data_IF_153841763677
#
_entry.id   IF_153841763677
#
_cell.length_a   1.000
_cell.length_b   1.000
_cell.length_c   1.000
_cell.angle_alpha   90.00
_cell.angle_beta   90.00
_cell.angle_gamma   90.00
#
_symmetry.space_group_name_H-M   'P 1'
#
loop_
_entity.id
_entity.type
_entity.pdbx_description
1 polymer ?
#
# COMPACT_ATOMS: atom_id res chain seq x y z
N UNK A 1 8.04 7.90 -28.66
CA UNK A 1 7.73 6.89 -27.53
C UNK A 1 7.29 6.11 -28.24
N UNK A 2 7.68 5.05 -28.03
CA UNK A 2 7.12 3.73 -28.57
C UNK A 2 6.32 3.23 -27.70
N UNK A 3 5.23 3.09 -27.95
CA UNK A 3 4.06 2.43 -27.06
C UNK A 3 4.16 1.30 -26.82
N UNK A 4 4.09 1.16 -25.24
CA UNK A 4 3.80 -0.28 -24.86
C UNK A 4 3.10 -1.28 -25.71
N UNK A 5 3.53 -2.35 -26.00
CA UNK A 5 2.56 -3.45 -26.36
C UNK A 5 2.45 -4.48 -25.36
N UNK A 6 0.74 -4.27 -24.96
CA UNK A 6 0.08 -5.35 -24.09
C UNK A 6 0.39 -6.98 -24.71
N UNK A 7 0.64 -7.84 -24.37
CA UNK A 7 0.18 -9.27 -24.98
C UNK A 7 -0.55 -10.37 -24.26
N UNK A 8 -1.46 -10.88 -24.84
CA UNK A 8 -2.58 -11.89 -23.65
C UNK A 8 -1.43 -13.54 -23.64
N UNK A 9 -1.45 -13.55 -22.48
CA UNK A 9 -0.55 -15.51 -22.08
C UNK A 9 -2.22 -15.86 -22.67
N UNK A 10 -1.76 -17.47 -23.50
CA UNK A 10 -2.67 -17.87 -23.63
C UNK A 10 -2.71 -19.55 -22.49
N UNK A 11 -3.50 -20.17 -21.86
CA UNK A 11 -3.49 -20.60 -20.95
C UNK A 11 -3.34 -20.44 -19.57
N UNK A 12 -3.02 -19.11 -19.39
CA UNK A 12 -2.94 -18.45 -18.22
C UNK A 12 -4.03 -18.33 -17.25
N UNK A 13 -4.22 -18.65 -16.02
CA UNK A 13 -5.49 -18.70 -14.90
C UNK A 13 -4.52 -17.61 -14.28
N UNK A 14 -5.80 -16.51 -13.80
CA UNK A 14 -5.33 -15.30 -13.18
C UNK A 14 -5.79 -15.87 -11.68
N UNK A 15 -4.14 -15.73 -11.00
CA UNK A 15 -4.14 -16.02 -9.35
C UNK A 15 -5.08 -15.48 -8.45
N UNK A 16 -5.87 -14.04 -9.05
CA UNK A 16 -7.08 -13.21 -8.42
C UNK A 16 -8.58 -13.38 -8.30
N UNK A 17 -8.62 -14.19 -9.56
CA UNK A 17 -10.23 -14.47 -9.68
C UNK A 17 -10.18 -15.47 -10.58
N UNK A 18 -9.42 -16.58 -10.76
CA UNK A 18 -9.43 -17.60 -11.11
C UNK A 18 -9.62 -17.25 -13.14
N UNK A 19 -10.16 -16.83 -13.15
CA UNK A 19 -10.42 -16.30 -14.94
C UNK A 19 -9.08 -16.38 -15.72
N UNK A 20 -9.12 -17.72 -16.97
CA UNK A 20 -8.70 -18.25 -17.64
C UNK A 20 -8.41 -17.18 -18.89
N UNK A 21 -7.12 -17.26 -19.43
CA UNK A 21 -6.80 -16.34 -20.57
C UNK A 21 -7.13 -14.59 -20.51
N UNK A 22 -7.10 -14.30 -19.26
CA UNK A 22 -7.06 -12.87 -18.75
C UNK A 22 -5.96 -12.30 -18.40
N UNK A 23 -5.09 -12.30 -18.71
CA UNK A 23 -3.56 -11.92 -18.46
C UNK A 23 -3.09 -11.53 -19.68
N UNK A 24 -2.82 -9.88 -19.36
CA UNK A 24 -2.10 -9.94 -20.16
C UNK A 24 -0.18 -9.26 -20.21
N UNK A 25 0.72 -9.64 -20.53
CA UNK A 25 2.17 -9.30 -20.00
C UNK A 25 2.50 -8.03 -20.90
N UNK A 26 3.58 -7.23 -20.54
CA UNK A 26 4.48 -5.97 -21.65
C UNK A 26 5.61 -6.19 -20.31
N UNK A 27 6.37 -5.64 -21.28
CA UNK A 27 8.05 -4.90 -20.66
C UNK A 27 7.71 -3.39 -20.63
N UNK A 28 8.12 -3.62 -19.33
CA UNK A 28 8.43 -0.95 -18.63
C UNK A 28 10.09 -1.59 -18.64
N UNK A 29 10.56 -0.58 -19.54
CA UNK A 29 12.33 -0.32 -18.94
C UNK A 29 13.00 -1.48 -18.32
N UNK A 30 12.69 -2.95 -19.31
CA UNK A 30 13.28 -4.10 -19.01
C UNK A 30 12.95 -5.11 -17.68
N UNK A 31 11.56 -4.41 -17.41
CA UNK A 31 11.19 -4.75 -16.35
C UNK A 31 9.66 -5.73 -16.87
N UNK A 32 9.50 -6.90 -16.48
CA UNK A 32 8.04 -7.60 -17.17
C UNK A 32 6.80 -7.49 -15.67
N UNK A 33 5.32 -7.01 -16.33
CA UNK A 33 4.84 -6.51 -15.83
C UNK A 33 3.80 -7.83 -16.33
N UNK A 34 2.68 -7.74 -15.61
CA UNK A 34 1.25 -8.32 -15.82
C UNK A 34 -0.03 -7.90 -15.20
N UNK A 35 -1.00 -8.31 -16.17
CA UNK A 35 -2.77 -7.20 -15.54
C UNK A 35 -3.54 -8.36 -16.00
N UNK A 36 -4.49 -8.36 -14.85
CA UNK A 36 -5.53 -8.97 -15.67
C UNK A 36 -6.86 -8.55 -15.73
N UNK A 37 -7.10 -8.59 -17.31
CA UNK A 37 -8.21 -7.27 -17.74
C UNK A 37 -9.07 -7.98 -16.99
N UNK A 38 -10.37 -8.67 -16.41
CA UNK A 38 -11.42 -9.26 -15.69
C UNK A 38 -11.24 -8.61 -14.31
N UNK A 39 -10.65 -8.90 -13.70
CA UNK A 39 -10.57 -8.14 -11.95
C UNK A 39 -9.50 -6.84 -11.56
N UNK A 40 -8.49 -6.81 -13.21
CA UNK A 40 -7.38 -5.56 -12.66
C UNK A 40 -6.42 -5.64 -11.74
N UNK A 41 -6.19 -7.11 -11.49
CA UNK A 41 -5.01 -7.51 -10.90
C UNK A 41 -3.50 -7.61 -11.59
N UNK A 42 -2.47 -6.83 -10.90
CA UNK A 42 -1.67 -6.19 -11.34
C UNK A 42 -0.18 -6.49 -10.97
N UNK A 43 0.80 -7.69 -11.32
CA UNK A 43 2.09 -7.56 -11.03
C UNK A 43 3.42 -7.53 -11.12
N UNK A 44 4.47 -7.25 -11.14
CA UNK A 44 5.71 -6.60 -11.43
C UNK A 44 6.50 -8.04 -10.83
N UNK A 45 6.89 -8.78 -12.24
CA UNK A 45 7.75 -10.00 -12.12
C UNK A 45 9.17 -9.14 -12.21
N UNK A 46 10.35 -10.36 -11.69
CA UNK A 46 11.62 -10.19 -11.95
C UNK A 46 12.01 -10.71 -12.97
N UNK A 47 13.59 -10.18 -13.09
CA UNK A 47 14.45 -11.38 -14.45
C UNK A 47 14.05 -13.05 -14.26
N UNK A 48 13.84 -13.50 -13.24
CA UNK A 48 13.40 -14.75 -13.23
C UNK A 48 12.23 -15.46 -12.99
N UNK A 49 11.02 -13.98 -13.83
CA UNK A 49 9.58 -14.19 -13.53
C UNK A 49 8.83 -14.69 -12.58
N UNK A 50 9.79 -14.10 -11.31
CA UNK A 50 9.05 -14.12 -9.77
C UNK A 50 8.06 -12.93 -9.57
N UNK A 51 6.68 -13.29 -9.40
CA UNK A 51 6.17 -11.90 -8.45
C UNK A 51 7.21 -11.19 -7.38
N UNK A 52 7.17 -10.10 -7.46
CA UNK A 52 8.24 -8.94 -6.69
C UNK A 52 7.06 -8.28 -5.74
N UNK A 53 6.55 -8.51 -4.81
CA UNK A 53 5.51 -7.78 -3.70
C UNK A 53 6.56 -5.97 -3.87
N UNK A 54 5.41 -5.17 -3.87
CA UNK A 54 5.88 -3.53 -4.09
C UNK A 54 6.35 -3.31 -2.51
N UNK A 55 6.14 -4.18 -1.13
CA UNK A 55 6.14 -3.79 -0.01
C UNK A 55 7.09 -5.29 0.33
N UNK A 56 7.95 -5.43 0.64
CA UNK A 56 8.92 -6.04 1.44
C UNK A 56 7.95 -5.92 3.15
N UNK A 57 8.03 -7.30 3.66
CA UNK A 57 7.62 -7.10 4.98
C UNK A 57 8.06 -7.04 5.97
N UNK A 58 9.28 -5.95 6.21
CA UNK A 58 10.30 -5.68 7.26
C UNK A 58 9.76 -5.36 8.38
N UNK A 59 10.17 -5.22 9.16
CA UNK A 59 9.50 -4.94 10.79
C UNK A 59 9.68 -3.24 10.90
N UNK A 60 9.66 -2.88 10.19
CA UNK A 60 9.95 -1.12 10.22
C UNK A 60 8.51 -0.64 8.96
N UNK A 61 8.01 -1.64 8.61
CA UNK A 61 6.73 -1.03 8.06
C UNK A 61 5.76 -1.38 8.66
N UNK A 62 5.35 -1.35 9.90
CA UNK A 62 4.17 -0.40 10.43
C UNK A 62 3.82 0.98 10.05
N UNK A 63 2.45 0.59 8.94
CA UNK A 63 1.85 1.59 9.24
C UNK A 63 1.41 2.35 10.39
N UNK A 64 1.63 3.35 10.64
CA UNK A 64 1.56 4.57 11.94
C UNK A 64 0.09 4.20 12.87
N UNK A 65 0.31 3.34 13.25
CA UNK A 65 -1.32 2.67 14.45
C UNK A 65 -2.21 3.97 14.26
N UNK A 66 -2.87 4.02 13.59
CA UNK A 66 -4.20 5.51 13.26
C UNK A 66 -4.02 5.71 15.54
N UNK A 67 -4.27 6.81 15.47
CA UNK A 67 -3.80 7.73 17.02
C UNK A 67 -5.68 7.39 17.45
N UNK A 68 -5.90 6.06 18.25
CA UNK A 68 -7.09 5.83 18.80
C UNK A 68 -7.42 7.25 19.86
N UNK A 69 -8.45 7.93 19.53
CA UNK A 69 -9.42 9.48 19.78
C UNK A 69 -8.88 9.00 21.03
N UNK A 70 -8.02 9.59 22.19
CA UNK A 70 -8.39 9.44 23.45
C UNK A 70 -9.40 10.41 23.74
N UNK A 71 -10.14 10.16 24.13
CA UNK A 71 -11.47 11.56 24.96
C UNK A 71 -10.18 12.09 25.59
N UNK A 72 -9.64 12.79 25.42
CA UNK A 72 -8.94 13.63 26.02
C UNK A 72 -9.35 14.77 26.68
N UNK A 73 -9.73 14.79 27.83
CA UNK A 73 -10.71 15.78 28.51
C UNK A 73 -9.45 16.43 29.54
N UNK A 74 -9.25 17.73 28.68
CA UNK A 74 -8.19 18.60 29.52
C UNK A 74 -8.78 18.79 30.74
N UNK A 75 -8.28 18.82 32.22
CA UNK A 75 -8.53 19.37 33.35
C UNK A 75 -8.06 20.47 33.75
N UNK A 76 -9.14 20.95 33.89
CA UNK A 76 -9.57 22.92 34.43
C UNK A 76 -8.70 22.46 35.34
N UNK A 77 -7.54 23.24 35.60
CA UNK A 77 -7.06 23.79 36.80
C UNK A 77 -7.62 25.15 36.83
N UNK A 78 -8.47 25.14 37.85
CA UNK A 78 -8.87 26.81 38.83
C UNK A 78 -7.76 26.49 39.82
N UNK A 79 -7.62 27.92 39.36
CA UNK A 79 -6.18 28.57 40.45
C UNK A 79 -6.54 28.39 41.81
N UNK A 80 -5.80 27.61 42.97
CA UNK A 80 -6.71 27.93 43.99
C UNK A 80 -6.40 29.12 44.64
N UNK A 81 -7.88 29.40 45.09
CA UNK A 81 -8.41 30.86 45.15
C UNK A 81 -7.48 31.61 46.85
N UNK A 82 -6.85 30.52 47.40
CA UNK A 82 -6.32 30.62 48.88
C UNK A 82 -4.41 30.94 48.15
N UNK A 83 -3.62 30.99 47.36
CA UNK A 83 -2.70 31.45 47.35
C UNK A 83 -2.29 33.33 46.65
N UNK A 84 -2.32 33.72 48.02
CA UNK A 84 -1.96 35.47 47.99
C UNK A 84 -0.83 35.31 46.75
N UNK A 85 -0.63 35.87 45.66
CA UNK A 85 0.66 36.40 44.93
C UNK A 85 1.31 37.47 45.88
N UNK A 86 2.84 37.31 46.13
CA UNK A 86 3.05 38.56 46.48
C UNK A 86 3.51 39.49 45.12
N UNK A 87 3.07 40.48 45.40
CA UNK A 87 3.43 41.96 44.57
C UNK A 87 4.92 41.79 44.70
N UNK A 88 5.71 41.50 43.82
CA UNK A 88 6.76 42.87 43.12
C UNK A 88 6.88 42.88 41.43
#
# INVERSE_FOLDING_TARGET
MSSVKKRFIAGAVCPACSAMDTIQMWDVDGTPNRECVACGYADTLNAQGQSVPRELGTRVNQSAAKPANPKVQAVQFFPNPKLKKPAE
#
